data_IF_498339898380
#
_entry.id   IF_498339898380
#
_cell.length_a   1.000
_cell.length_b   1.000
_cell.length_c   1.000
_cell.angle_alpha   90.00
_cell.angle_beta   90.00
_cell.angle_gamma   90.00
#
_symmetry.space_group_name_H-M   'P 1'
#
loop_
_entity.id
_entity.type
_entity.pdbx_description
1 polymer ?
#
# COMPACT_ATOMS: atom_id res chain seq x y z
N UNK A 1 33.71 13.35 23.79
CA UNK A 1 32.74 12.16 22.95
C UNK A 1 33.02 12.81 21.78
N UNK A 2 33.23 11.98 20.45
CA UNK A 2 33.43 12.43 19.15
C UNK A 2 32.36 11.98 17.87
N UNK A 3 31.20 10.87 18.28
CA UNK A 3 30.27 10.74 17.24
C UNK A 3 29.09 10.81 17.97
N UNK A 4 27.90 11.10 16.98
CA UNK A 4 26.39 10.65 17.33
C UNK A 4 26.62 9.40 17.69
N UNK A 5 25.88 8.85 18.94
CA UNK A 5 25.32 7.52 18.62
C UNK A 5 23.85 7.17 18.61
N UNK A 6 23.32 5.94 18.27
CA UNK A 6 21.71 5.88 17.49
C UNK A 6 21.42 5.03 18.91
N UNK A 7 20.21 4.69 18.84
CA UNK A 7 19.41 4.44 19.79
C UNK A 7 19.86 2.81 20.04
N UNK A 8 19.23 3.04 21.23
CA UNK A 8 19.40 1.21 21.50
C UNK A 8 18.07 0.35 20.99
N UNK A 9 18.65 -0.91 20.09
CA UNK A 9 17.48 -1.49 19.74
C UNK A 9 16.87 -2.13 20.30
N UNK A 10 16.97 -2.35 21.98
CA UNK A 10 15.97 -3.23 23.22
C UNK A 10 15.36 -2.16 23.62
N UNK A 11 15.58 -0.67 23.09
CA UNK A 11 14.66 -0.10 23.42
C UNK A 11 12.82 -0.45 23.45
N UNK A 12 12.10 -0.05 24.75
CA UNK A 12 10.75 0.01 24.33
C UNK A 12 10.35 1.16 24.10
N UNK A 13 9.56 1.12 22.49
CA UNK A 13 9.25 2.28 21.84
C UNK A 13 7.67 2.57 22.34
N UNK A 14 6.74 3.41 22.94
CA UNK A 14 5.79 3.70 22.65
C UNK A 14 5.46 4.05 21.40
N UNK A 15 4.75 3.15 20.42
CA UNK A 15 4.31 3.95 18.68
C UNK A 15 3.36 4.74 18.75
N UNK A 16 3.56 5.54 17.59
CA UNK A 16 2.56 6.64 17.70
C UNK A 16 0.89 5.92 17.79
N UNK A 17 0.16 7.17 18.20
CA UNK A 17 -1.07 6.73 19.38
C UNK A 17 -2.17 6.02 17.98
N UNK A 18 -1.96 6.12 16.36
CA UNK A 18 -2.43 5.66 15.58
C UNK A 18 -1.75 5.31 14.58
N UNK A 19 -1.83 4.97 13.46
CA UNK A 19 -1.07 4.22 12.38
C UNK A 19 -1.20 5.94 11.72
N UNK A 20 -2.02 6.70 11.72
CA UNK A 20 -1.88 8.00 11.21
C UNK A 20 -1.08 8.95 11.33
N UNK A 21 -0.60 9.18 12.89
CA UNK A 21 0.29 9.44 13.42
C UNK A 21 1.80 8.80 13.29
N UNK A 22 1.52 7.96 12.20
CA UNK A 22 3.14 7.27 11.94
C UNK A 22 3.92 7.61 10.84
N UNK A 23 2.92 8.44 9.81
CA UNK A 23 3.24 8.87 8.57
C UNK A 23 3.11 10.86 8.91
N UNK A 24 3.86 11.66 8.45
CA UNK A 24 3.98 12.78 8.39
C UNK A 24 2.99 13.46 7.61
N UNK A 25 2.41 14.73 7.91
CA UNK A 25 1.09 15.18 6.96
C UNK A 25 1.65 15.05 5.74
N UNK A 26 3.14 15.47 5.27
CA UNK A 26 3.73 16.10 4.30
C UNK A 26 3.93 14.87 3.24
N UNK A 27 3.85 13.78 4.08
CA UNK A 27 4.51 12.44 3.33
C UNK A 27 3.52 11.85 2.00
N UNK A 28 4.46 11.97 0.87
CA UNK A 28 3.84 11.76 -0.61
C UNK A 28 2.78 10.62 -0.60
N UNK A 29 2.74 9.99 0.09
CA UNK A 29 2.02 8.85 0.22
C UNK A 29 0.75 8.74 0.74
N UNK A 30 0.50 9.94 1.31
CA UNK A 30 -0.97 10.25 1.47
C UNK A 30 -1.50 11.07 0.04
N UNK A 31 -0.59 11.68 -1.02
CA UNK A 31 -0.86 11.98 -2.49
C UNK A 31 -2.05 10.77 -3.11
N UNK A 32 -1.10 9.97 -2.86
CA UNK A 32 -1.71 8.23 -3.87
C UNK A 32 -3.36 7.89 -2.76
N UNK A 33 -3.09 8.47 -1.67
CA UNK A 33 -4.32 7.89 -0.84
C UNK A 33 -5.42 9.27 -1.21
N UNK A 34 -5.58 9.98 -1.24
CA UNK A 34 -6.38 11.19 -1.55
C UNK A 34 -6.66 10.99 -2.83
N UNK A 35 -5.87 10.71 -3.98
CA UNK A 35 -5.77 10.63 -5.20
C UNK A 35 -6.67 9.55 -5.43
N UNK A 36 -6.03 8.02 -5.33
CA UNK A 36 -7.57 6.89 -5.12
C UNK A 36 -8.21 7.29 -5.41
N UNK A 37 -8.75 7.59 -3.12
CA UNK A 37 -10.01 7.47 -3.18
C UNK A 37 -10.82 8.76 -3.81
N UNK A 38 -10.34 9.99 -4.74
CA UNK A 38 -11.23 10.64 -5.42
C UNK A 38 -11.35 9.92 -6.52
N UNK A 39 -11.23 8.83 -6.84
CA UNK A 39 -11.42 8.36 -8.44
C UNK A 39 -12.80 7.60 -8.45
N UNK A 40 -13.76 7.82 -9.55
CA UNK A 40 -14.78 7.31 -9.81
C UNK A 40 -14.36 5.18 -10.56
N UNK A 41 -13.78 4.49 -9.72
CA UNK A 41 -12.62 3.28 -10.08
C UNK A 41 -13.61 2.82 -11.44
N UNK A 42 -15.15 2.56 -10.98
CA UNK A 42 -15.73 1.91 -12.07
C UNK A 42 -15.86 2.80 -13.77
N UNK A 43 -15.97 4.08 -13.55
CA UNK A 43 -15.53 4.65 -14.79
C UNK A 43 -14.23 4.75 -15.44
N UNK A 44 -13.52 3.78 -15.21
CA UNK A 44 -12.18 3.16 -15.74
C UNK A 44 -11.93 2.25 -16.12
N UNK A 45 -12.97 1.44 -15.90
CA UNK A 45 -13.42 0.03 -15.93
C UNK A 45 -12.48 -0.98 -14.59
N UNK A 46 -12.59 -0.79 -13.45
CA UNK A 46 -12.54 -1.67 -12.62
C UNK A 46 -13.50 -2.20 -12.05
N UNK A 47 -13.22 -3.59 -12.17
CA UNK A 47 -14.47 -4.21 -11.19
C UNK A 47 -14.90 -3.91 -10.05
N UNK A 48 -15.88 -3.77 -9.42
CA UNK A 48 -15.78 -3.13 -7.81
C UNK A 48 -16.49 -4.66 -7.54
N UNK A 49 -17.51 -5.25 -8.06
CA UNK A 49 -18.61 -6.22 -7.59
C UNK A 49 -18.20 -7.29 -7.55
N UNK A 50 -17.58 -7.99 -6.16
CA UNK A 50 -17.57 -9.53 -6.75
C UNK A 50 -18.47 -10.19 -5.83
N UNK A 51 -18.46 -11.48 -6.56
CA UNK A 51 -19.73 -12.43 -5.78
C UNK A 51 -19.48 -13.10 -4.54
N UNK A 52 -20.41 -13.34 -3.66
CA UNK A 52 -20.22 -13.13 -2.29
C UNK A 52 -19.75 -14.88 -1.72
N UNK A 53 -19.37 -15.59 -2.49
CA UNK A 53 -18.52 -16.84 -2.79
C UNK A 53 -17.48 -16.54 -2.77
N UNK A 54 -16.77 -17.44 -1.58
CA UNK A 54 -15.26 -17.69 -1.16
C UNK A 54 -14.75 -16.78 -0.43
N UNK A 55 -13.48 -16.61 -0.12
CA UNK A 55 -12.83 -15.77 0.32
C UNK A 55 -13.01 -14.28 -0.33
N UNK A 56 -13.01 -13.11 0.10
CA UNK A 56 -13.40 -11.85 0.34
C UNK A 56 -12.08 -11.08 -0.76
N UNK A 57 -12.45 -10.63 -2.08
CA UNK A 57 -11.37 -10.27 -2.81
C UNK A 57 -10.73 -8.66 -2.25
N UNK A 58 -9.29 -8.22 -2.47
CA UNK A 58 -8.90 -7.09 -1.91
C UNK A 58 -9.95 -5.72 -3.24
N UNK A 59 -10.39 -4.63 -2.18
CA UNK A 59 -10.31 -3.77 -2.87
C UNK A 59 -9.82 -3.34 -4.08
N UNK A 60 -10.37 -2.93 -5.51
CA UNK A 60 -9.39 -2.67 -6.98
C UNK A 60 -8.58 -1.26 -6.42
N UNK A 61 -9.21 -0.66 -5.43
CA UNK A 61 -8.25 0.69 -4.85
C UNK A 61 -7.58 0.49 -4.24
N UNK A 62 -7.19 -0.52 -2.84
CA UNK A 62 -6.09 -0.81 -2.73
C UNK A 62 -5.10 -1.56 -3.35
N UNK A 63 -5.34 -2.24 -4.46
CA UNK A 63 -4.21 -2.78 -4.87
C UNK A 63 -4.02 -1.66 -5.47
N UNK A 64 -4.63 -0.60 -6.55
CA UNK A 64 -3.89 0.55 -7.15
C UNK A 64 -3.20 1.26 -6.49
N UNK A 65 -3.40 1.53 -5.26
CA UNK A 65 -2.50 2.58 -4.53
C UNK A 65 -1.43 2.05 -4.73
N UNK A 66 -1.07 0.74 -3.72
CA UNK A 66 0.07 -0.26 -4.32
C UNK A 66 0.78 -0.38 -5.35
N UNK A 67 -0.08 -0.38 -6.50
CA UNK A 67 0.80 0.01 -7.80
C UNK A 67 1.03 1.49 -8.01
N UNK A 68 0.89 2.14 -7.64
CA UNK A 68 0.80 3.70 -8.10
C UNK A 68 2.64 3.72 -6.86
N UNK A 69 2.11 3.44 -5.85
CA UNK A 69 3.60 3.21 -5.22
C UNK A 69 4.45 2.46 -5.49
N UNK A 70 4.53 1.56 -5.83
CA UNK A 70 5.37 0.61 -6.76
C UNK A 70 6.04 1.74 -7.84
N UNK A 71 5.06 2.29 -8.74
CA UNK A 71 5.92 3.19 -10.44
C UNK A 71 6.51 4.10 -9.58
N UNK A 72 5.84 5.26 -7.90
CA UNK A 72 7.02 5.88 -7.98
C UNK A 72 8.31 6.04 -7.23
N UNK A 73 8.29 4.38 -6.65
CA UNK A 73 9.26 4.35 -5.91
C UNK A 73 10.21 3.13 -6.75
N UNK A 74 10.26 2.60 -7.73
CA UNK A 74 10.81 2.42 -8.73
C UNK A 74 10.74 0.45 -8.62
N UNK A 75 9.22 -0.02 -8.05
CA UNK A 75 9.61 -1.06 -7.77
C UNK A 75 8.02 -1.76 -8.46
N UNK A 76 8.53 -2.96 -9.24
CA UNK A 76 7.78 -3.32 -10.55
C UNK A 76 7.52 -4.79 -10.12
N UNK A 77 8.41 -5.50 -9.61
CA UNK A 77 8.22 -6.59 -8.98
C UNK A 77 7.12 -7.25 -7.90
N UNK A 78 5.86 -7.64 -8.39
CA UNK A 78 4.68 -8.04 -7.58
C UNK A 78 5.52 -8.95 -6.40
N UNK A 79 6.53 -9.61 -5.93
CA UNK A 79 6.86 -9.89 -4.89
C UNK A 79 7.61 -9.32 -4.32
N UNK A 80 8.04 -8.02 -4.70
CA UNK A 80 9.17 -6.56 -4.13
C UNK A 80 7.97 -5.97 -3.41
N UNK A 81 6.62 -5.95 -4.07
CA UNK A 81 5.65 -4.96 -3.28
C UNK A 81 4.71 -5.93 -2.00
N UNK A 82 4.78 -7.22 -2.41
CA UNK A 82 4.26 -8.06 -1.11
C UNK A 82 5.49 -7.95 -0.04
N UNK A 83 6.70 -8.03 -0.59
CA UNK A 83 7.25 -7.51 0.59
C UNK A 83 6.96 -6.15 1.33
N UNK A 84 7.47 -5.18 0.33
CA UNK A 84 6.81 -3.63 0.97
C UNK A 84 5.37 -3.90 2.00
N UNK A 85 4.48 -4.47 1.72
CA UNK A 85 3.11 -4.33 2.54
C UNK A 85 3.14 -5.09 3.91
N UNK A 86 4.34 -5.70 4.22
CA UNK A 86 4.98 -6.04 5.63
C UNK A 86 6.02 -5.43 6.37
N UNK A 87 6.50 -4.62 5.43
CA UNK A 87 7.55 -4.23 6.40
C UNK A 87 7.76 -2.41 6.15
N UNK A 88 7.01 -2.02 5.49
CA UNK A 88 7.39 -0.39 4.64
C UNK A 88 6.42 0.20 5.58
N UNK A 89 6.60 0.98 6.72
CA UNK A 89 5.29 1.87 7.24
C UNK A 89 4.50 2.58 6.27
N UNK A 90 5.09 3.30 5.24
CA UNK A 90 4.37 4.31 4.19
C UNK A 90 3.20 2.82 3.99
N UNK A 91 3.88 1.52 3.26
CA UNK A 91 2.54 0.77 2.50
C UNK A 91 1.60 0.18 3.60
N UNK A 92 2.68 0.15 4.82
CA UNK A 92 0.92 -0.33 5.52
C UNK A 92 0.07 0.40 5.95
N UNK A 93 0.47 1.78 6.28
CA UNK A 93 -0.16 2.58 6.46
C UNK A 93 -1.51 3.13 4.85
N UNK A 94 -1.03 3.11 3.64
CA UNK A 94 -1.68 3.44 2.73
C UNK A 94 -2.49 2.14 2.29
N UNK A 95 -2.41 0.59 2.96
CA UNK A 95 -3.16 -0.37 2.59
C UNK A 95 -3.86 -0.47 3.73
N UNK A 96 -3.73 0.17 4.75
CA UNK A 96 -4.46 -0.35 6.12
C UNK A 96 -3.80 -1.52 6.64
N UNK A 97 -3.04 -2.14 6.69
CA UNK A 97 -1.99 -3.16 6.92
C UNK A 97 -2.63 -4.59 6.28
N UNK A 98 -3.21 -4.35 5.09
CA UNK A 98 -3.53 -5.56 3.58
C UNK A 98 -2.03 -5.94 3.38
N UNK A 99 -2.08 -7.05 3.41
CA UNK A 99 -1.02 -7.84 2.68
C UNK A 99 -1.07 -8.58 1.59
N UNK A 100 -1.81 -8.18 0.36
CA UNK A 100 -1.96 -8.89 -0.93
C UNK A 100 -0.96 -9.65 -1.36
N UNK A 101 -0.52 -10.99 -1.52
CA UNK A 101 0.48 -11.72 -2.03
C UNK A 101 0.51 -11.26 -3.35
N UNK A 102 1.81 -11.57 -3.63
CA UNK A 102 1.58 -11.42 -4.34
C UNK A 102 1.70 -12.22 -6.26
N UNK A 103 0.58 -13.37 -6.02
CA UNK A 103 -0.23 -13.78 -7.28
C UNK A 103 -1.66 -13.02 -7.19
N UNK A 104 -2.11 -12.31 -6.10
CA UNK A 104 -2.93 -11.19 -6.04
C UNK A 104 -2.84 -10.06 -6.85
N UNK A 105 -1.38 -9.47 -6.61
CA UNK A 105 -1.27 -8.44 -7.17
C UNK A 105 -0.97 -8.34 -9.15
N UNK A 106 0.17 -9.72 -9.16
CA UNK A 106 -0.09 -10.05 -10.52
C UNK A 106 -1.16 -10.07 -10.81
N UNK A 107 -1.94 -10.80 -10.94
CA UNK A 107 -3.70 -10.92 -11.33
C UNK A 107 -4.13 -9.48 -11.42
N UNK A 108 -4.20 -8.70 -10.47
CA UNK A 108 -5.28 -7.33 -10.64
C UNK A 108 -4.39 -6.50 -12.15
N UNK A 109 -3.04 -6.53 -12.18
CA UNK A 109 -2.59 -5.91 -13.01
C UNK A 109 -2.81 -6.96 -14.73
N UNK A 110 -2.83 -7.94 -14.84
CA UNK A 110 -3.05 -8.93 -15.86
C UNK A 110 -4.35 -8.67 -16.08
N UNK A 111 -5.50 -8.83 -14.98
CA UNK A 111 -7.14 -8.20 -15.25
C UNK A 111 -7.10 -7.21 -15.75
N UNK A 112 -6.52 -6.18 -15.52
CA UNK A 112 -7.37 -4.65 -15.95
C UNK A 112 -6.29 -3.96 -16.53
N UNK A 113 -5.80 -4.62 -17.56
CA UNK A 113 -4.56 -3.93 -18.99
C UNK A 113 -5.09 -2.82 -19.50
N UNK A 114 -6.55 -1.72 -19.77
CA UNK A 114 -6.96 -0.70 -20.16
C UNK A 114 -7.21 0.17 -18.97
N UNK A 115 -7.36 -0.17 -17.96
CA UNK A 115 -7.54 0.64 -16.66
C UNK A 115 -6.17 0.73 -15.76
N UNK A 116 -4.81 0.50 -15.98
CA UNK A 116 -3.50 0.28 -15.45
C UNK A 116 -3.10 1.08 -16.63
#
# INVERSE_FOLDING_TARGET
MKYIQGQNRSQTYLFPVTLDDAIAEDNEVRLIDVFVDSLALESFGFQIDHGENGRPAYHPGDLLKLFIYGYMNKIRSSRRLEKESKRNIEVMWLLGSLQPDHNTISNFRRDNPKAM
#
